data_IF_323257900662
#
_entry.id   IF_323257900662
#
_cell.length_a   1.000
_cell.length_b   1.000
_cell.length_c   1.000
_cell.angle_alpha   90.00
_cell.angle_beta   90.00
_cell.angle_gamma   90.00
#
_symmetry.space_group_name_H-M   'P 1'
#
loop_
_entity.id
_entity.type
_entity.pdbx_description
1 polymer ?
#
# COMPACT_ATOMS: atom_id res chain seq x y z
N UNK A 1 -6.91 -20.70 -27.35
CA UNK A 1 -6.19 -19.42 -27.43
C UNK A 1 -6.16 -19.18 -25.42
N UNK A 2 -5.56 -19.18 -24.82
CA UNK A 2 -5.69 -19.20 -23.18
C UNK A 2 -5.30 -17.60 -23.04
N UNK A 3 -6.50 -17.28 -22.18
CA UNK A 3 -6.05 -16.46 -21.99
C UNK A 3 -5.63 -16.32 -20.50
N UNK A 4 -4.34 -16.26 -20.43
CA UNK A 4 -3.73 -16.10 -19.10
C UNK A 4 -3.46 -14.94 -18.67
N UNK A 5 -4.64 -14.60 -17.66
CA UNK A 5 -4.66 -13.13 -16.93
C UNK A 5 -3.74 -13.74 -16.36
N UNK A 6 -2.38 -12.99 -16.73
CA UNK A 6 -1.12 -12.66 -15.30
C UNK A 6 -1.68 -12.59 -13.79
N UNK A 7 -2.01 -13.75 -12.92
CA UNK A 7 -2.06 -13.69 -11.80
C UNK A 7 -1.44 -12.56 -11.02
N UNK A 8 -1.35 -11.46 -10.95
CA UNK A 8 -0.57 -10.82 -9.91
C UNK A 8 -1.02 -11.92 -8.42
N UNK A 9 0.04 -12.24 -8.00
CA UNK A 9 0.77 -13.20 -7.18
C UNK A 9 -0.51 -12.79 -5.13
N UNK A 10 -1.42 -12.92 -5.19
CA UNK A 10 -1.44 -12.58 -3.82
C UNK A 10 -0.84 -13.30 -3.10
N UNK A 11 -0.22 -12.44 -1.98
CA UNK A 11 1.05 -12.92 -1.03
C UNK A 11 0.30 -13.37 0.21
N UNK A 12 -0.68 -11.97 0.42
CA UNK A 12 -1.64 -12.42 2.02
C UNK A 12 -3.26 -11.99 1.88
N UNK A 13 -3.96 -12.02 1.89
CA UNK A 13 -5.58 -11.41 2.04
C UNK A 13 -5.92 -11.74 3.81
N UNK A 14 -6.63 -10.68 4.04
CA UNK A 14 -7.30 -10.82 5.25
C UNK A 14 -8.96 -10.35 4.88
N UNK A 15 -9.98 -10.24 6.01
CA UNK A 15 -11.24 -10.52 5.24
C UNK A 15 -12.63 -10.43 6.64
N UNK A 16 -13.70 -9.48 6.11
CA UNK A 16 -14.57 -9.61 7.05
C UNK A 16 -15.74 -9.68 6.28
N UNK A 17 -16.82 -10.08 7.30
CA UNK A 17 -18.46 -9.86 6.41
C UNK A 17 -18.96 -8.59 7.13
N UNK A 18 -19.80 -7.85 6.71
CA UNK A 18 -20.53 -7.03 7.45
C UNK A 18 -21.77 -7.40 7.57
N UNK A 19 -22.60 -6.94 8.74
CA UNK A 19 -23.86 -6.84 8.80
C UNK A 19 -25.06 -7.54 7.41
N UNK A 20 -24.59 -6.84 6.30
CA UNK A 20 -25.22 -6.77 5.51
C UNK A 20 -24.82 -8.37 4.46
N UNK A 21 -23.95 -8.54 4.66
CA UNK A 21 -23.51 -9.67 4.19
C UNK A 21 -22.80 -9.13 2.89
N UNK A 22 -22.06 -8.31 2.59
CA UNK A 22 -20.92 -7.83 1.91
C UNK A 22 -19.42 -8.36 2.71
N UNK A 23 -18.55 -8.89 1.86
CA UNK A 23 -17.37 -9.34 2.31
C UNK A 23 -16.53 -7.74 1.96
N UNK A 24 -15.54 -7.93 3.44
CA UNK A 24 -14.67 -6.99 2.62
C UNK A 24 -13.30 -7.93 2.66
N UNK A 25 -13.04 -7.52 1.74
CA UNK A 25 -11.24 -8.11 1.57
C UNK A 25 -9.85 -7.24 1.09
N UNK A 26 -9.12 -7.39 2.06
CA UNK A 26 -7.97 -6.36 2.00
C UNK A 26 -6.64 -7.21 1.47
N UNK A 27 -6.30 -7.07 0.29
CA UNK A 27 -5.20 -7.88 -0.24
C UNK A 27 -3.61 -7.59 -0.78
N UNK A 28 -2.98 -8.28 -0.49
CA UNK A 28 -1.38 -8.07 -0.77
C UNK A 28 -0.59 -8.45 -1.70
N UNK A 29 0.25 -8.30 -2.84
CA UNK A 29 0.62 -9.17 -3.75
C UNK A 29 1.97 -8.50 -4.38
N UNK A 30 2.46 -9.22 -5.08
CA UNK A 30 3.53 -8.87 -6.15
C UNK A 30 4.68 -8.33 -4.98
N UNK A 31 4.77 -8.74 -3.91
CA UNK A 31 5.34 -7.94 -3.02
C UNK A 31 7.52 -8.92 -3.16
N UNK A 32 8.31 -7.48 -3.66
CA UNK A 32 9.27 -7.94 -4.12
C UNK A 32 10.52 -6.45 -2.96
N UNK A 33 11.01 -7.36 -2.08
CA UNK A 33 12.40 -6.86 -1.05
C UNK A 33 13.66 -6.80 -2.11
N UNK A 34 14.50 -5.60 -1.85
CA UNK A 34 15.54 -5.81 -2.36
C UNK A 34 16.36 -4.74 -1.10
N UNK A 35 16.86 -5.64 0.09
CA UNK A 35 17.87 -4.70 0.79
C UNK A 35 18.86 -4.47 0.10
N UNK A 36 19.91 -3.32 0.44
CA UNK A 36 21.21 -2.67 -0.45
C UNK A 36 21.75 -2.49 0.90
N UNK A 37 23.13 -2.79 0.20
CA UNK A 37 24.65 -1.81 1.37
C UNK A 37 23.47 -0.34 1.35
N UNK A 38 24.18 0.19 2.16
CA UNK A 38 23.64 1.58 2.92
C UNK A 38 24.05 2.49 1.60
N UNK A 39 23.76 3.36 1.27
CA UNK A 39 24.41 4.48 0.35
C UNK A 39 25.56 5.61 1.05
N UNK A 40 25.29 5.86 2.54
CA UNK A 40 25.82 6.57 3.45
C UNK A 40 27.02 6.07 4.12
N UNK A 41 27.08 4.73 3.78
CA UNK A 41 28.21 3.86 4.43
C UNK A 41 28.33 3.49 5.80
N UNK A 42 26.95 4.22 6.37
CA UNK A 42 27.00 3.82 8.06
C UNK A 42 26.78 2.74 8.65
N UNK A 43 27.18 1.88 9.20
CA UNK A 43 26.98 0.32 9.55
C UNK A 43 25.82 0.07 10.36
N UNK A 44 24.96 1.23 10.83
CA UNK A 44 23.87 1.34 11.55
C UNK A 44 22.70 1.74 10.77
N UNK A 45 22.84 2.02 9.53
CA UNK A 45 21.69 1.87 8.63
C UNK A 45 21.96 0.92 7.60
N UNK A 46 20.37 0.97 7.38
CA UNK A 46 19.98 -0.17 6.31
C UNK A 46 19.15 0.77 5.38
N UNK A 47 19.16 -0.09 3.75
CA UNK A 47 18.41 1.01 3.00
C UNK A 47 17.74 -0.30 2.41
N UNK A 48 16.53 0.01 1.42
CA UNK A 48 15.75 -1.02 1.12
C UNK A 48 14.90 0.10 -0.39
N UNK A 49 14.33 -1.03 -1.66
CA UNK A 49 13.79 -0.95 -2.36
C UNK A 49 12.80 -1.50 -2.53
N UNK A 50 11.06 -1.21 -2.37
CA UNK A 50 9.74 -2.12 -2.43
C UNK A 50 9.06 -1.85 -3.57
N UNK A 51 8.54 -2.94 -4.06
CA UNK A 51 7.73 -2.70 -4.72
C UNK A 51 6.29 -3.94 -4.70
N UNK A 52 5.33 -3.72 -4.91
CA UNK A 52 3.96 -4.26 -4.87
C UNK A 52 2.91 -3.71 -4.96
N UNK A 53 1.88 -4.07 -4.55
CA UNK A 53 0.18 -4.07 -4.31
C UNK A 53 0.01 -4.12 -3.42
N UNK A 54 -1.34 -3.24 -3.21
CA UNK A 54 -2.53 -3.66 -2.01
C UNK A 54 -3.95 -2.86 -2.48
N UNK A 55 -4.47 -3.94 -2.04
CA UNK A 55 -6.05 -3.82 -2.91
C UNK A 55 -7.03 -4.10 -1.65
N UNK A 56 -8.16 -3.52 -2.27
CA UNK A 56 -9.42 -3.76 -1.59
C UNK A 56 -10.46 -4.37 -2.35
N UNK A 57 -11.29 -5.65 -2.06
CA UNK A 57 -12.28 -6.24 -2.93
C UNK A 57 -13.17 -6.08 -1.80
N UNK A 58 -14.57 -5.44 -2.54
CA UNK A 58 -15.75 -5.96 -1.68
C UNK A 58 -16.96 -6.89 -2.57
N UNK A 59 -17.34 -7.45 -2.24
CA UNK A 59 -18.04 -8.86 -2.63
C UNK A 59 -19.61 -8.99 -1.94
N UNK A 60 -20.69 -8.48 -2.94
CA UNK A 60 -21.71 -9.21 -2.14
C UNK A 60 -23.09 -8.44 -2.46
N UNK A 61 -24.18 -8.42 -2.24
CA UNK A 61 -25.38 -7.77 -2.84
C UNK A 61 -25.29 -5.89 -3.17
N UNK A 62 -24.53 -5.52 -2.19
CA UNK A 62 -24.62 -3.72 -1.84
C UNK A 62 -23.20 -3.56 -2.01
N UNK A 63 -21.95 -4.35 -2.63
CA UNK A 63 -20.81 -3.76 -3.04
C UNK A 63 -20.50 -2.99 -3.95
N UNK A 64 -21.24 -2.36 -5.52
CA UNK A 64 -21.45 -1.34 -5.84
C UNK A 64 -21.78 -0.17 -5.03
N UNK A 65 -22.24 0.06 -4.06
CA UNK A 65 -22.93 1.07 -3.40
C UNK A 65 -22.21 1.54 -2.10
N UNK A 66 -20.90 0.88 -2.01
CA UNK A 66 -20.03 1.41 -1.42
C UNK A 66 -19.39 2.75 -1.47
N UNK A 67 -19.37 3.80 -0.50
CA UNK A 67 -18.88 4.92 -0.58
C UNK A 67 -18.30 5.63 0.77
N UNK A 68 -17.40 5.79 0.36
CA UNK A 68 -15.89 6.86 1.16
C UNK A 68 -15.47 5.39 1.69
N UNK A 69 -15.41 4.66 1.37
CA UNK A 69 -13.72 3.74 1.99
C UNK A 69 -13.00 4.01 1.75
N UNK A 70 -11.99 3.77 3.00
CA UNK A 70 -10.29 4.55 2.82
C UNK A 70 -9.79 3.62 3.26
N UNK A 71 -8.74 3.69 2.31
CA UNK A 71 -7.49 2.69 2.47
C UNK A 71 -6.39 3.60 2.62
N UNK A 72 -5.39 2.21 4.19
CA UNK A 72 -3.97 3.30 4.25
C UNK A 72 -3.42 2.09 3.72
N UNK A 73 -2.40 1.79 3.26
CA UNK A 73 -0.83 1.44 3.15
C UNK A 73 0.31 1.79 3.51
N UNK A 74 1.20 0.92 3.82
CA UNK A 74 2.47 1.37 4.80
C UNK A 74 3.48 0.57 5.54
N UNK A 75 4.09 0.58 6.24
CA UNK A 75 5.16 -0.75 6.59
C UNK A 75 4.84 -0.35 7.73
N UNK A 76 5.19 -1.41 8.77
CA UNK A 76 5.59 -1.57 10.12
C UNK A 76 7.40 -2.06 10.19
N UNK A 77 8.21 -0.73 10.93
CA UNK A 77 9.57 -0.94 11.07
C UNK A 77 10.01 -1.54 12.36
N UNK A 78 10.62 -2.88 12.36
CA UNK A 78 10.82 -3.50 13.98
C UNK A 78 12.50 -3.29 14.16
N UNK A 79 12.74 -2.51 14.99
CA UNK A 79 14.23 -2.16 15.37
C UNK A 79 14.02 -2.75 16.97
N UNK A 80 15.48 -3.11 17.27
CA UNK A 80 15.77 -3.47 18.91
C UNK A 80 16.41 -1.84 19.69
N UNK A 81 16.91 -1.43 19.19
CA UNK A 81 17.53 0.02 19.47
C UNK A 81 17.41 0.92 18.68
N UNK A 82 17.53 2.16 18.93
CA UNK A 82 17.42 3.34 18.02
C UNK A 82 18.64 3.84 18.74
N UNK A 83 19.45 4.56 18.15
CA UNK A 83 20.27 5.74 18.75
C UNK A 83 20.07 7.30 18.68
N UNK A 84 20.04 8.15 19.24
CA UNK A 84 19.82 9.29 19.54
C UNK A 84 19.86 10.08 17.84
N UNK A 85 19.03 10.42 17.74
CA UNK A 85 19.16 11.14 15.92
C UNK A 85 18.60 10.18 14.93
N UNK A 86 18.00 8.58 15.21
CA UNK A 86 17.85 7.89 14.44
C UNK A 86 16.17 7.97 13.84
N UNK A 87 16.43 8.07 12.33
CA UNK A 87 15.57 8.38 11.17
C UNK A 87 15.10 7.45 10.32
N UNK A 88 13.80 7.52 9.90
CA UNK A 88 13.04 6.24 9.10
C UNK A 88 13.10 7.33 7.26
N UNK A 89 13.59 6.78 6.71
CA UNK A 89 13.28 7.92 5.38
C UNK A 89 12.80 7.52 4.38
N UNK A 90 11.68 7.65 4.18
CA UNK A 90 10.44 6.89 2.89
C UNK A 90 10.36 7.68 1.72
N UNK A 91 10.58 7.13 0.65
CA UNK A 91 10.76 8.30 -0.55
C UNK A 91 10.02 6.86 -1.43
N UNK A 92 8.81 7.78 -2.05
CA UNK A 92 7.95 7.05 -3.14
C UNK A 92 7.94 7.50 -5.11
N UNK A 93 8.53 7.09 -6.00
CA UNK A 93 8.14 7.98 -6.90
C UNK A 93 7.30 8.73 -7.34
N UNK A 94 6.01 8.06 -7.09
CA UNK A 94 4.65 7.68 -7.78
C UNK A 94 4.17 6.64 -7.22
N UNK A 95 2.50 7.17 -6.54
CA UNK A 95 1.63 5.72 -6.42
C UNK A 95 0.85 5.72 -7.55
N UNK A 96 0.49 4.18 -8.08
CA UNK A 96 -0.78 3.85 -8.77
C UNK A 96 -2.20 4.19 -8.53
N UNK A 97 -2.63 4.49 -8.73
CA UNK A 97 -4.05 4.06 -7.87
C UNK A 97 -5.21 4.14 -8.82
N UNK A 98 -6.20 2.70 -8.12
CA UNK A 98 -7.08 2.28 -9.82
C UNK A 98 -8.32 2.35 -8.80
N UNK A 99 -9.38 2.55 -9.40
CA UNK A 99 -10.75 1.56 -8.53
C UNK A 99 -11.48 0.75 -9.76
N UNK A 100 -11.77 0.12 -8.92
CA UNK A 100 -12.86 -0.75 -9.84
C UNK A 100 -14.55 -1.08 -9.57
N UNK A 101 -15.48 -1.03 -10.33
CA UNK A 101 -16.66 -1.01 -10.46
C UNK A 101 -17.22 -2.22 -11.06
N UNK A 102 -18.32 -2.68 -10.70
CA UNK A 102 -18.99 -3.34 -11.11
C UNK A 102 -19.06 -3.38 -12.89
N UNK A 103 -19.36 -2.45 -13.55
CA UNK A 103 -19.57 -1.99 -15.10
C UNK A 103 -18.82 -1.37 -15.60
N UNK A 104 -17.48 -1.28 -14.90
CA UNK A 104 -16.15 -1.03 -15.92
C UNK A 104 -15.16 -0.49 -14.99
N UNK A 105 -13.80 -0.14 -14.96
CA UNK A 105 -13.11 0.60 -14.20
C UNK A 105 -13.23 1.73 -14.21
N UNK A 106 -14.02 2.80 -13.07
CA UNK A 106 -14.52 4.14 -12.64
C UNK A 106 -13.49 5.09 -12.08
N UNK A 107 -12.74 5.25 -12.56
CA UNK A 107 -11.54 6.70 -12.60
C UNK A 107 -12.33 7.43 -11.14
N UNK A 108 -12.25 7.13 -10.53
CA UNK A 108 -12.54 8.25 -9.18
C UNK A 108 -11.50 9.31 -9.19
N UNK A 109 -12.05 10.89 -9.46
CA UNK A 109 -10.88 11.53 -9.19
C UNK A 109 -11.29 12.26 -8.06
N UNK A 110 -10.23 12.45 -7.04
CA UNK A 110 -10.19 13.52 -5.88
C UNK A 110 -9.28 14.45 -6.26
N UNK A 111 -9.56 15.96 -5.90
CA UNK A 111 -9.39 17.22 -6.81
C UNK A 111 -8.76 17.88 -7.34
N UNK A 112 -8.12 17.47 -8.65
CA UNK A 112 -7.87 18.15 -9.63
C UNK A 112 -7.04 17.06 -11.13
N UNK A 113 -7.39 16.26 -11.85
CA UNK A 113 -7.23 16.09 -12.89
C UNK A 113 -8.65 15.68 -13.86
N UNK A 114 -9.01 16.85 -14.46
CA UNK A 114 -10.38 16.31 -15.35
C UNK A 114 -9.77 15.10 -16.59
N UNK A 115 -10.24 14.06 -17.08
CA UNK A 115 -10.76 13.67 -18.21
C UNK A 115 -11.78 12.88 -18.13
N UNK A 116 -11.67 13.21 -19.33
CA UNK A 116 -13.30 12.59 -19.92
C UNK A 116 -12.96 11.87 -20.91
N UNK A 117 -13.64 10.24 -20.88
CA UNK A 117 -13.37 9.44 -21.67
C UNK A 117 -14.54 9.72 -22.26
N UNK A 118 -14.26 9.61 -24.03
CA UNK A 118 -14.80 9.53 -25.11
C UNK A 118 -14.15 8.20 -25.53
N UNK A 119 -15.66 7.27 -26.31
CA UNK A 119 -15.11 5.76 -26.28
C UNK A 119 -14.21 5.88 -27.25
N UNK A 120 -13.86 4.69 -27.77
CA UNK A 120 -12.77 4.15 -29.18
C UNK A 120 -11.41 3.55 -28.51
N UNK A 121 -11.53 2.25 -28.40
CA UNK A 121 -9.78 1.84 -28.48
C UNK A 121 -8.83 2.51 -28.48
N UNK A 122 -8.23 2.74 -27.20
CA UNK A 122 -6.50 2.21 -26.69
C UNK A 122 -6.22 2.00 -25.40
N UNK A 123 -5.83 1.03 -24.62
CA UNK A 123 -5.58 0.55 -23.50
C UNK A 123 -4.09 1.67 -22.82
N UNK A 124 -5.42 2.90 -21.98
CA UNK A 124 -4.37 3.84 -21.04
C UNK A 124 -4.86 3.30 -19.75
N UNK A 125 -3.78 2.94 -19.50
CA UNK A 125 -3.86 2.62 -18.14
C UNK A 125 -3.75 4.56 -17.28
N UNK A 126 -4.66 5.11 -17.06
CA UNK A 126 -4.85 6.56 -16.12
C UNK A 126 -5.11 6.11 -15.29
N UNK A 127 -3.92 5.77 -14.39
CA UNK A 127 -3.94 5.75 -12.67
C UNK A 127 -3.60 6.50 -12.41
N UNK A 128 -4.38 7.19 -11.10
CA UNK A 128 -4.21 8.50 -10.42
C UNK A 128 -2.90 8.25 -9.85
N UNK A 129 -2.42 9.17 -10.64
CA UNK A 129 -0.62 9.52 -10.00
C UNK A 129 -1.00 9.66 -8.38
N UNK A 130 -0.61 9.57 -7.53
CA UNK A 130 -0.46 10.22 -6.35
C UNK A 130 0.84 10.63 -6.18
N UNK A 131 1.23 11.83 -5.92
CA UNK A 131 2.32 12.88 -6.13
C UNK A 131 3.84 11.67 -5.58
N UNK A 132 5.02 11.89 -5.16
CA UNK A 132 5.90 11.17 -4.64
C UNK A 132 6.27 12.01 -3.33
N UNK A 133 5.95 11.40 -2.41
CA UNK A 133 6.10 11.54 -0.65
C UNK A 133 7.57 11.24 -0.57
N UNK A 134 7.88 12.12 0.40
CA UNK A 134 9.59 12.18 1.56
C UNK A 134 8.57 11.80 2.51
N UNK A 135 8.99 11.13 3.53
CA UNK A 135 8.49 10.58 5.07
C UNK A 135 9.92 10.50 5.46
N UNK A 136 10.18 11.75 6.44
CA UNK A 136 10.59 11.49 7.80
C UNK A 136 10.18 11.09 9.29
N UNK A 137 10.49 10.19 10.07
CA UNK A 137 10.35 9.63 11.03
C UNK A 137 11.60 9.14 12.28
N UNK A 138 11.34 10.35 13.27
CA UNK A 138 12.16 9.87 14.24
C UNK A 138 12.15 8.97 15.25
N UNK A 139 12.88 7.69 15.27
CA UNK A 139 12.51 6.42 16.22
C UNK A 139 12.73 6.61 17.39
N UNK A 140 11.12 6.01 18.28
CA UNK A 140 11.52 5.96 19.27
C UNK A 140 12.71 4.77 19.89
N UNK A 141 13.05 4.37 21.42
CA UNK A 141 13.85 3.53 21.61
C UNK A 141 13.73 1.92 21.24
N UNK A 142 13.67 1.55 20.59
CA UNK A 142 13.25 0.26 20.26
C UNK A 142 11.87 -0.37 20.26
N UNK A 143 11.56 -1.20 19.52
CA UNK A 143 9.74 -1.62 19.47
C UNK A 143 9.37 -1.51 17.82
N UNK A 144 8.38 -1.47 17.35
CA UNK A 144 8.02 -1.51 15.95
C UNK A 144 7.37 0.24 15.60
N UNK A 145 7.69 0.63 15.01
CA UNK A 145 7.32 1.94 13.99
C UNK A 145 6.18 1.79 13.09
N UNK A 146 4.67 2.39 12.78
CA UNK A 146 4.15 2.19 11.89
C UNK A 146 4.40 3.70 10.97
N UNK A 147 4.58 3.29 10.01
CA UNK A 147 4.95 4.20 8.92
C UNK A 147 3.83 4.38 7.81
N UNK A 148 2.61 5.16 7.14
CA UNK A 148 1.51 5.21 6.74
C UNK A 148 2.33 5.97 5.36
N UNK A 149 2.55 4.91 4.22
CA UNK A 149 2.87 5.39 3.16
C UNK A 149 1.62 6.45 2.13
N UNK A 150 0.61 5.49 2.24
CA UNK A 150 -0.97 6.48 1.90
C UNK A 150 -1.76 6.44 3.36
N UNK A 151 -2.49 7.07 3.32
CA UNK A 151 -2.91 7.52 4.77
C UNK A 151 -4.64 7.72 4.22
N UNK A 152 -5.36 7.00 4.48
CA UNK A 152 -6.67 7.18 4.34
C UNK A 152 -7.34 7.58 3.38
N UNK A 153 -7.03 7.48 2.08
CA UNK A 153 -7.30 7.38 0.13
C UNK A 153 -8.57 6.80 0.29
N UNK A 154 -9.72 7.83 -0.06
CA UNK A 154 -10.97 7.81 -0.06
C UNK A 154 -11.15 7.03 -1.50
N UNK A 155 -12.40 5.81 -1.48
CA UNK A 155 -12.47 5.36 -2.70
C UNK A 155 -14.13 5.57 -2.57
N UNK A 156 -14.86 5.17 -4.12
CA UNK A 156 -16.10 4.36 -4.07
C UNK A 156 -16.01 3.08 -4.69
N UNK A 157 -17.17 2.39 -4.96
CA UNK A 157 -17.32 1.42 -5.34
C UNK A 157 -16.76 0.34 -4.81
N UNK A 158 -16.77 -0.96 -5.42
CA UNK A 158 -16.59 -2.66 -4.66
C UNK A 158 -14.98 -2.73 -4.71
N UNK A 159 -13.78 -1.90 -5.24
CA UNK A 159 -12.94 -2.35 -5.49
C UNK A 159 -11.79 -0.53 -5.57
N UNK A 160 -11.00 -1.12 -5.06
CA UNK A 160 -9.36 -0.23 -4.78
C UNK A 160 -8.04 -0.82 -4.88
N UNK A 161 -6.93 -0.56 -5.48
CA UNK A 161 -5.94 -0.98 -5.51
C UNK A 161 -4.33 0.57 -5.44
N UNK A 162 -3.34 0.16 -5.14
CA UNK A 162 -2.62 1.01 -5.11
C UNK A 162 -1.10 0.16 -5.58
N UNK A 163 -0.59 0.40 -6.26
CA UNK A 163 0.65 0.23 -7.18
C UNK A 163 1.65 0.90 -6.25
N UNK A 164 2.74 0.24 -5.75
CA UNK A 164 3.89 0.68 -5.24
C UNK A 164 4.89 0.23 -5.88
N UNK A 165 5.70 1.41 -6.98
CA UNK A 165 6.88 0.72 -7.65
C UNK A 165 7.93 1.80 -7.26
N UNK A 166 9.13 1.34 -6.75
CA UNK A 166 10.38 1.70 -6.73
C UNK A 166 10.27 2.46 -5.17
N UNK A 167 9.37 2.10 -4.36
CA UNK A 167 9.82 2.91 -2.84
C UNK A 167 11.01 2.65 -2.38
N UNK A 168 11.66 3.40 -2.16
CA UNK A 168 12.93 3.38 -1.87
C UNK A 168 12.86 3.42 0.34
N UNK A 169 13.57 2.84 0.93
CA UNK A 169 13.70 3.59 2.55
C UNK A 169 14.83 3.20 2.41
N UNK A 170 15.01 4.50 3.47
CA UNK A 170 16.29 4.49 4.62
C UNK A 170 16.29 4.55 6.01
N UNK A 171 16.75 4.07 6.30
CA UNK A 171 16.31 3.67 8.23
C UNK A 171 17.99 3.78 8.68
N UNK A 172 18.32 5.19 9.48
CA UNK A 172 19.44 5.31 10.43
C UNK A 172 19.50 5.30 11.53
N UNK A 173 20.46 4.87 12.40
CA UNK A 173 20.97 4.86 13.60
C UNK A 173 20.21 3.89 14.58
N UNK A 174 19.66 2.61 13.87
CA UNK A 174 19.09 1.64 14.23
C UNK A 174 20.02 0.38 14.61
N UNK A 175 20.03 0.08 15.38
CA UNK A 175 21.41 -0.95 16.31
C UNK A 175 20.14 -2.09 16.45
N UNK A 176 20.95 -3.35 15.95
CA UNK A 176 20.56 -4.93 15.91
C UNK A 176 19.88 -5.02 14.23
N UNK A 177 18.84 -6.16 14.84
CA UNK A 177 18.17 -6.86 13.90
C UNK A 177 16.99 -5.89 13.22
N UNK A 178 17.06 -4.82 11.87
CA UNK A 178 16.42 -4.23 11.62
C UNK A 178 15.28 -5.15 10.54
N UNK A 179 13.83 -5.52 10.63
CA UNK A 179 13.14 -5.64 10.02
C UNK A 179 11.68 -4.85 9.30
N UNK A 180 11.10 -4.93 8.31
CA UNK A 180 9.89 -4.70 8.00
C UNK A 180 9.02 -5.22 7.40
N UNK A 181 8.07 -4.93 7.58
CA UNK A 181 6.73 -5.70 7.27
C UNK A 181 5.54 -4.45 6.66
N UNK A 182 4.90 -5.10 5.53
CA UNK A 182 3.98 -4.34 4.99
C UNK A 182 2.79 -4.38 5.36
N UNK A 183 2.12 -3.41 5.38
CA UNK A 183 0.51 -3.51 5.74
C UNK A 183 -0.49 -2.78 4.86
N UNK A 184 -1.64 -3.27 5.16
CA UNK A 184 -2.80 -2.87 4.42
C UNK A 184 -4.38 -2.55 5.06
N UNK A 185 -4.78 -1.43 5.37
CA UNK A 185 -5.77 -1.25 6.05
C UNK A 185 -7.15 -1.02 5.09
N UNK A 186 -8.29 -1.60 5.27
CA UNK A 186 -9.17 -0.90 4.49
C UNK A 186 -10.68 -0.22 6.41
N UNK A 187 -11.09 0.73 5.72
CA UNK A 187 -12.03 1.13 6.93
C UNK A 187 -13.41 1.50 5.96
N UNK A 188 -14.42 0.64 6.21
CA UNK A 188 -15.62 1.02 5.39
C UNK A 188 -16.13 2.55 6.04
N UNK A 189 -17.09 2.94 5.67
CA UNK A 189 -17.89 4.07 5.87
C UNK A 189 -18.69 3.76 7.15
N UNK A 190 -19.46 2.90 6.87
CA UNK A 190 -19.79 1.97 8.46
C UNK A 190 -18.86 1.26 10.22
N UNK A 191 -17.71 1.73 9.22
CA UNK A 191 -16.26 1.68 10.58
C UNK A 191 -16.46 -0.11 10.64
N UNK A 192 -16.38 -0.83 9.99
CA UNK A 192 -15.43 -2.43 9.19
C UNK A 192 -14.37 -1.78 9.27
N UNK A 193 -13.11 -2.75 10.06
CA UNK A 193 -11.77 -2.52 10.03
C UNK A 193 -11.58 -3.75 8.87
N UNK A 194 -10.91 -3.86 8.22
CA UNK A 194 -9.75 -4.76 8.13
C UNK A 194 -8.23 -4.98 7.39
N UNK A 195 -7.56 -5.32 8.25
CA UNK A 195 -6.17 -5.58 8.14
C UNK A 195 -5.60 -6.88 7.53
N UNK A 196 -4.69 -6.28 6.28
CA UNK A 196 -3.54 -7.71 6.52
C UNK A 196 -2.05 -7.50 6.53
N UNK A 197 -1.60 -8.38 6.63
CA UNK A 197 0.24 -8.08 7.14
C UNK A 197 0.78 -9.03 5.83
N UNK A 198 2.06 -8.41 5.33
CA UNK A 198 3.02 -9.38 4.57
C UNK A 198 3.50 -9.84 5.40
N UNK A 199 4.55 -11.00 4.99
CA UNK A 199 5.87 -11.31 5.65
C UNK A 199 6.91 -10.78 5.97
N UNK A 200 7.15 -10.15 6.90
CA UNK A 200 8.33 -9.91 7.49
C UNK A 200 9.42 -9.90 7.26
N UNK A 201 10.28 -9.06 6.07
CA UNK A 201 11.71 -8.85 6.03
C UNK A 201 12.67 -8.83 6.86
N UNK A 202 14.08 -9.06 6.82
CA UNK A 202 15.43 -8.63 7.30
C UNK A 202 15.86 -7.92 6.39
N UNK A 203 16.81 -6.63 6.86
CA UNK A 203 17.12 -5.86 6.38
C UNK A 203 18.62 -5.74 6.24
N UNK A 204 19.30 -6.28 7.52
CA UNK A 204 20.51 -6.29 8.03
C UNK A 204 20.72 -8.24 8.55
#
# INVERSE_FOLDING_TARGET
MGNGTASAGVDNSSSVVDARGNRIEVLQGDTQYQAVPPLDGVPTSVEFFHNGYAGVDITGPNAAEFKGTKLTVGYQIGYPIALSGATIVLNSPGLGFVIGSSNGIDLGLVPDLTLGLNAGTNIGLAGDIIPSQELDIDLAPGGITTVPLLENQSFDGPAASVRMQGVHGSISGALGAVTIRPYATAVTSSGDTVTTYGMPQKLN
#
